data_IF_592309279293
#
_entry.id   IF_592309279293
#
_cell.length_a   1.000
_cell.length_b   1.000
_cell.length_c   1.000
_cell.angle_alpha   90.00
_cell.angle_beta   90.00
_cell.angle_gamma   90.00
#
_symmetry.space_group_name_H-M   'P 1'
#
loop_
_entity.id
_entity.type
_entity.pdbx_description
1 polymer ?
#
# COMPACT_ATOMS: atom_id res chain seq x y z
N UNK A 1 16.91 13.75 15.22
CA UNK A 1 16.35 12.99 15.17
C UNK A 1 16.42 11.49 14.64
N UNK A 2 15.88 10.44 14.84
CA UNK A 2 16.20 9.36 14.30
C UNK A 2 14.86 9.37 13.04
N UNK A 3 14.85 9.36 12.10
CA UNK A 3 13.63 9.21 11.04
C UNK A 3 13.49 7.98 10.54
N UNK A 4 14.01 6.68 11.39
CA UNK A 4 13.75 5.66 10.56
C UNK A 4 12.53 4.68 10.98
N UNK A 5 11.81 5.43 12.08
CA UNK A 5 10.26 5.14 12.62
C UNK A 5 9.47 6.21 12.20
N UNK A 6 9.55 7.35 11.15
CA UNK A 6 8.83 8.06 10.83
C UNK A 6 8.66 7.40 9.39
N UNK A 7 7.22 8.12 8.86
CA UNK A 7 7.00 8.15 7.55
C UNK A 7 7.14 9.14 7.02
N UNK A 8 7.83 8.63 5.70
CA UNK A 8 8.34 9.84 4.26
C UNK A 8 7.34 10.11 3.88
N UNK A 9 7.46 11.68 3.71
CA UNK A 9 6.12 12.54 3.08
C UNK A 9 6.26 11.79 1.40
N UNK A 10 4.75 11.98 1.15
CA UNK A 10 4.35 11.39 0.23
C UNK A 10 3.62 12.39 -0.10
N UNK A 11 4.20 12.94 -1.47
CA UNK A 11 4.34 14.26 -2.73
C UNK A 11 3.45 13.97 -3.48
N UNK A 12 3.69 13.18 -3.84
CA UNK A 12 2.46 12.22 -4.61
C UNK A 12 1.31 12.16 -5.05
N UNK A 13 0.24 12.46 -6.20
CA UNK A 13 -1.36 12.45 -6.20
C UNK A 13 -1.41 12.48 -7.40
N UNK A 14 -2.08 11.59 -8.12
CA UNK A 14 -1.74 9.81 -7.79
C UNK A 14 -0.87 9.13 -7.32
N UNK A 15 -0.97 8.65 -6.53
CA UNK A 15 0.04 7.33 -6.13
C UNK A 15 0.00 6.17 -6.98
N UNK A 16 1.41 6.05 -7.58
CA UNK A 16 0.93 5.06 -8.44
C UNK A 16 1.87 3.83 -7.69
N UNK A 17 1.14 2.63 -7.43
CA UNK A 17 2.02 1.41 -6.98
C UNK A 17 1.96 0.23 -7.91
N UNK A 18 2.59 0.24 -8.63
CA UNK A 18 3.21 -0.50 -9.44
C UNK A 18 3.63 -2.12 -8.93
N UNK A 19 3.32 -3.30 -9.46
CA UNK A 19 3.67 -4.62 -9.21
C UNK A 19 4.02 -5.47 -10.04
N UNK A 20 4.18 -4.40 -11.29
CA UNK A 20 4.79 -5.29 -12.35
C UNK A 20 6.19 -5.80 -11.90
N UNK A 21 6.53 -7.34 -12.74
CA UNK A 21 7.57 -7.72 -12.11
C UNK A 21 7.76 -8.73 -10.79
N UNK A 22 6.62 -8.58 -10.00
CA UNK A 22 6.73 -8.36 -8.88
C UNK A 22 6.85 -10.10 -8.29
N UNK A 23 7.31 -10.95 -7.97
CA UNK A 23 7.86 -12.55 -8.23
C UNK A 23 7.64 -13.27 -6.38
N UNK A 24 7.92 -12.37 -5.75
CA UNK A 24 8.32 -12.85 -4.27
C UNK A 24 7.30 -11.95 -3.28
N UNK A 25 6.99 -12.89 -2.56
CA UNK A 25 5.39 -11.76 -1.35
C UNK A 25 7.12 -10.50 -0.78
N UNK A 26 8.20 -10.96 -0.14
CA UNK A 26 8.92 -9.72 0.20
C UNK A 26 8.99 -8.82 -0.55
N UNK A 27 8.95 -8.83 -2.06
CA UNK A 27 8.84 -8.03 -3.12
C UNK A 27 8.17 -7.36 -2.93
N UNK A 28 6.61 -7.59 -3.02
CA UNK A 28 5.36 -7.05 -2.59
C UNK A 28 5.31 -6.33 -1.64
N UNK A 29 6.31 -6.39 -0.74
CA UNK A 29 6.08 -5.60 0.30
C UNK A 29 6.99 -4.75 0.50
N UNK A 30 8.09 -4.79 0.16
CA UNK A 30 8.99 -3.79 -0.22
C UNK A 30 8.40 -2.84 -1.01
N UNK A 31 7.71 -3.47 -2.08
CA UNK A 31 7.00 -2.11 -3.46
C UNK A 31 5.69 -1.42 -2.17
N UNK A 32 5.30 -2.19 -1.40
CA UNK A 32 4.31 -1.38 -0.57
C UNK A 32 4.89 -0.14 0.06
N UNK A 33 5.98 -0.73 0.90
CA UNK A 33 6.87 0.11 2.15
C UNK A 33 7.14 1.21 0.81
N UNK A 34 8.04 0.98 0.12
CA UNK A 34 8.89 2.21 -0.47
C UNK A 34 7.40 3.16 -1.54
N UNK A 35 6.45 2.66 -2.01
CA UNK A 35 5.58 3.67 -2.07
C UNK A 35 4.80 4.46 -1.16
N UNK A 36 4.16 3.93 0.08
CA UNK A 36 3.77 4.61 0.94
C UNK A 36 4.75 5.39 1.88
N UNK A 37 6.10 4.89 1.72
CA UNK A 37 6.75 5.83 2.43
C UNK A 37 6.96 5.46 4.45
N UNK A 38 6.57 4.37 4.33
CA UNK A 38 6.35 3.16 5.43
C UNK A 38 7.42 3.12 6.31
N UNK A 39 7.28 3.45 7.63
CA UNK A 39 8.40 3.63 8.37
C UNK A 39 9.35 1.91 8.62
N UNK A 40 10.53 1.90 9.16
CA UNK A 40 11.38 1.07 9.01
C UNK A 40 10.51 -0.18 10.12
N UNK A 41 9.72 0.13 10.77
CA UNK A 41 9.45 -0.77 11.94
C UNK A 41 8.17 -1.43 11.44
N UNK A 42 7.69 -1.09 9.77
CA UNK A 42 6.97 -1.72 8.68
C UNK A 42 7.46 -3.41 8.91
N UNK A 43 6.21 -4.48 9.71
CA UNK A 43 6.90 -5.33 9.86
C UNK A 43 6.33 -6.83 8.79
N UNK A 44 6.20 -6.05 7.40
CA UNK A 44 6.26 -7.06 6.27
C UNK A 44 4.90 -7.75 6.28
N UNK A 45 4.17 -7.42 6.54
CA UNK A 45 2.78 -8.13 6.97
C UNK A 45 1.67 -7.81 6.67
N UNK A 46 0.34 -8.13 6.58
CA UNK A 46 -1.20 -7.33 6.57
C UNK A 46 -1.62 -6.72 7.12
N UNK A 47 -1.68 -7.19 8.26
CA UNK A 47 -1.82 -6.13 10.02
C UNK A 47 -1.16 -4.94 10.00
N UNK A 48 0.14 -5.04 10.09
CA UNK A 48 0.96 -4.19 9.60
C UNK A 48 0.87 -3.29 8.86
N UNK A 49 0.50 -3.61 7.87
CA UNK A 49 0.23 -2.18 6.57
C UNK A 49 -1.18 -2.08 7.12
N UNK A 50 -2.04 -2.41 7.62
CA UNK A 50 -3.34 -2.22 7.55
C UNK A 50 -2.99 -0.88 8.54
N UNK A 51 -2.42 -1.38 10.04
CA UNK A 51 -2.33 0.22 11.00
C UNK A 51 -1.41 0.98 10.61
N UNK A 52 0.01 0.68 9.78
CA UNK A 52 0.12 2.00 9.21
C UNK A 52 -0.80 2.65 8.29
N UNK A 53 -1.42 2.22 7.01
CA UNK A 53 -2.04 3.09 6.35
C UNK A 53 -3.62 3.67 6.97
N UNK A 54 -3.92 3.41 7.65
CA UNK A 54 -4.87 4.43 8.94
C UNK A 54 -4.40 5.08 9.52
N UNK A 55 -2.93 5.59 9.79
CA UNK A 55 -2.28 6.79 9.95
C UNK A 55 -2.16 7.75 8.88
N UNK A 56 -2.05 6.92 7.78
CA UNK A 56 -1.22 7.56 6.74
C UNK A 56 -1.91 8.76 6.00
N UNK A 57 -3.06 8.91 6.02
CA UNK A 57 -3.67 9.78 5.46
C UNK A 57 -5.16 10.55 6.26
N UNK A 58 -4.81 10.09 7.60
CA UNK A 58 -5.59 10.86 8.73
C UNK A 58 -6.26 12.28 8.52
N UNK A 59 -5.15 13.25 7.76
CA UNK A 59 -5.43 14.33 7.72
C UNK A 59 -6.78 14.94 6.49
N UNK A 60 -7.52 14.43 5.89
CA UNK A 60 -8.40 14.45 5.00
C UNK A 60 -8.92 14.98 3.49
N UNK A 61 -6.94 14.95 3.22
CA UNK A 61 -6.93 15.01 1.38
C UNK A 61 -7.49 13.84 0.96
N UNK A 62 -7.69 14.59 -0.17
CA UNK A 62 -8.38 13.65 -1.56
C UNK A 62 -6.88 13.02 -2.17
N UNK A 63 -6.77 11.72 -1.85
CA UNK A 63 -5.92 10.67 -2.50
C UNK A 63 -6.45 9.50 -3.05
N UNK A 64 -5.86 9.79 -4.42
CA UNK A 64 -6.00 8.48 -5.47
C UNK A 64 -4.66 7.74 -5.62
N UNK A 65 -5.01 6.33 -5.41
CA UNK A 65 -3.76 4.96 -5.46
C UNK A 65 -4.41 4.62 -6.44
N UNK A 66 -3.36 4.73 -7.92
CA UNK A 66 -3.78 3.67 -8.44
C UNK A 66 -2.85 2.21 -8.81
N UNK A 67 -3.15 1.07 -8.31
CA UNK A 67 -2.81 -0.03 -8.01
C UNK A 67 -2.67 -0.87 -9.73
N UNK A 68 -1.41 -0.97 -10.18
CA UNK A 68 -1.21 -1.78 -11.54
C UNK A 68 -0.38 -2.65 -11.22
N UNK A 69 -0.36 -3.87 -12.02
CA UNK A 69 0.83 -4.69 -12.52
C UNK A 69 0.53 -6.18 -11.82
N UNK A 70 -0.65 -6.28 -11.04
CA UNK A 70 -1.45 -7.25 -10.50
C UNK A 70 -1.43 -8.52 -11.22
N UNK A 71 -1.72 -8.26 -12.74
CA UNK A 71 -1.92 -9.39 -13.33
C UNK A 71 -0.60 -10.32 -13.94
N UNK A 72 0.41 -9.10 -13.46
CA UNK A 72 1.60 -9.59 -13.98
C UNK A 72 2.28 -10.65 -13.09
N UNK A 73 1.29 -10.57 -11.35
CA UNK A 73 1.94 -11.58 -10.70
C UNK A 73 2.05 -13.40 -10.73
N UNK A 74 2.90 -14.00 -10.58
CA UNK A 74 2.24 -15.52 -10.06
C UNK A 74 1.08 -15.55 -9.75
N UNK A 75 0.37 -16.78 -10.30
CA UNK A 75 -0.84 -17.12 -9.19
C UNK A 75 -1.46 -17.66 -8.27
N UNK A 76 0.02 -18.24 -7.34
CA UNK A 76 0.43 -18.24 -6.05
C UNK A 76 -0.07 -17.52 -5.08
N UNK A 77 0.29 -15.77 -5.58
CA UNK A 77 -0.05 -14.48 -4.72
C UNK A 77 -1.67 -14.53 -4.96
N UNK A 78 -2.46 -15.14 -6.03
CA UNK A 78 -3.74 -14.75 -5.84
C UNK A 78 -4.21 -14.52 -4.23
N UNK A 79 -4.37 -15.04 -3.29
CA UNK A 79 -4.50 -15.00 -1.96
C UNK A 79 -4.42 -13.41 -1.47
N UNK A 80 -2.90 -13.48 -1.31
CA UNK A 80 -2.12 -12.30 -0.93
C UNK A 80 -2.79 -10.77 -1.53
N UNK A 81 -2.71 -11.05 -2.63
CA UNK A 81 -3.68 -10.23 -3.54
C UNK A 81 -5.25 -9.64 -2.79
N UNK A 82 -5.50 -10.48 -2.80
CA UNK A 82 -7.11 -10.18 -2.26
C UNK A 82 -7.01 -9.59 -0.51
N UNK A 83 -6.36 -10.43 -0.04
CA UNK A 83 -5.75 -10.29 1.22
C UNK A 83 -5.57 -8.44 1.55
N UNK A 84 -4.33 -7.92 0.56
CA UNK A 84 -4.38 -6.92 0.09
C UNK A 84 -5.59 -5.79 -0.44
N UNK A 85 -5.72 -6.19 -1.16
CA UNK A 85 -7.24 -5.73 -1.64
C UNK A 85 -8.29 -5.16 -0.78
N UNK A 86 -8.36 -6.67 -0.01
CA UNK A 86 -9.63 -6.32 1.44
C UNK A 86 -9.17 -5.13 2.00
N UNK A 87 -7.70 -5.27 2.36
CA UNK A 87 -7.30 -3.99 3.50
C UNK A 87 -7.60 -2.48 2.65
N UNK A 88 -7.24 -2.79 1.83
CA UNK A 88 -7.19 -1.47 0.79
C UNK A 88 -8.76 -0.85 1.12
N UNK A 89 -9.81 -1.83 1.08
CA UNK A 89 -11.52 -1.77 0.71
C UNK A 89 -11.44 -1.19 2.07
N UNK A 90 -11.10 -1.56 3.02
CA UNK A 90 -11.00 -0.92 4.63
C UNK A 90 -10.39 0.04 4.94
N UNK A 91 -9.59 0.44 4.22
CA UNK A 91 -9.07 1.57 4.81
C UNK A 91 -10.01 2.51 3.97
N UNK A 92 -10.39 2.61 2.88
CA UNK A 92 -11.46 3.80 1.83
C UNK A 92 -12.58 3.45 2.88
N UNK A 93 -13.12 2.97 3.43
CA UNK A 93 -14.12 2.56 4.62
C UNK A 93 -13.92 3.61 5.81
N UNK A 94 -13.08 3.66 6.32
CA UNK A 94 -12.37 4.14 7.22
C UNK A 94 -12.29 5.59 6.66
N UNK A 95 -11.79 5.58 5.74
CA UNK A 95 -10.71 7.80 5.49
C UNK A 95 -11.27 7.46 3.60
N UNK A 96 -12.85 7.66 3.23
CA UNK A 96 -13.35 8.30 2.43
C UNK A 96 -12.30 8.82 1.24
N UNK A 97 -11.71 9.77 1.78
CA UNK A 97 -10.83 10.65 1.22
C UNK A 97 -10.19 10.19 0.60
N UNK A 98 -9.60 8.87 0.85
CA UNK A 98 -8.39 7.72 -0.08
C UNK A 98 -9.62 7.03 -0.64
N UNK A 99 -8.79 6.90 -2.35
CA UNK A 99 -9.86 5.93 -3.32
C UNK A 99 -8.38 5.21 -3.87
N UNK A 100 -8.92 3.72 -4.04
CA UNK A 100 -7.74 3.14 -4.39
C UNK A 100 -8.93 2.04 -6.13
N UNK A 101 -7.71 2.99 -6.90
CA UNK A 101 -8.40 2.20 -8.35
C UNK A 101 -7.50 1.05 -8.69
N UNK A 102 -7.91 -0.30 -9.31
CA UNK A 102 -7.26 -1.11 -9.35
C UNK A 102 -7.41 -1.31 -11.07
N UNK A 103 -6.40 -1.33 -11.68
CA UNK A 103 -5.91 -1.64 -13.16
C UNK A 103 -5.28 -3.06 -13.21
N UNK A 104 -5.98 -3.44 -13.79
CA UNK A 104 -5.79 -5.05 -14.20
C UNK A 104 -5.15 -5.65 -15.50
#
# INVERSE_FOLDING_TARGET
>A
MDDRNAFKPIRENPILLDFTGCKYLREMHSILKATFGLPEYYGENWDALWDCLRYLWGNGKAITVIVSGLSTMPEEFAEDINIMLEIFADVHESTPNVNFVIER
#
